data_IF_126098856471
#
_entry.id   IF_126098856471
#
_cell.length_a   1.000
_cell.length_b   1.000
_cell.length_c   1.000
_cell.angle_alpha   90.00
_cell.angle_beta   90.00
_cell.angle_gamma   90.00
#
_symmetry.space_group_name_H-M   'P 1'
#
loop_
_entity.id
_entity.type
_entity.pdbx_description
1 polymer ?
#
# COMPACT_ATOMS: atom_id res chain seq x y z
N UNK A 1 0.90 -30.35 48.57
CA UNK A 1 0.41 -29.95 47.28
C UNK A 1 1.83 -29.03 46.39
N UNK A 2 2.14 -29.34 45.66
CA UNK A 2 3.19 -29.20 44.73
C UNK A 2 2.19 -28.43 43.23
N UNK A 3 2.41 -26.84 43.28
CA UNK A 3 1.82 -26.19 42.01
C UNK A 3 2.27 -26.75 40.93
N UNK A 4 1.32 -27.23 39.78
CA UNK A 4 1.74 -27.45 38.60
C UNK A 4 2.08 -26.24 38.07
N UNK A 5 2.59 -25.28 38.75
CA UNK A 5 3.50 -24.25 37.38
C UNK A 5 4.88 -25.00 38.16
N UNK A 6 5.09 -25.41 39.36
CA UNK A 6 6.60 -26.07 39.73
C UNK A 6 7.00 -27.16 38.87
N UNK A 7 5.61 -27.64 38.62
CA UNK A 7 6.28 -29.09 37.71
C UNK A 7 6.34 -29.27 36.55
N UNK A 8 5.95 -28.27 35.35
CA UNK A 8 6.27 -27.63 34.10
C UNK A 8 7.46 -26.48 34.19
N UNK A 9 7.68 -26.47 35.35
CA UNK A 9 9.37 -25.04 35.58
C UNK A 9 9.93 -26.27 35.49
N UNK A 10 10.27 -27.47 36.33
CA UNK A 10 10.83 -28.46 37.00
C UNK A 10 10.91 -29.61 35.21
N UNK A 11 10.12 -29.78 34.43
CA UNK A 11 9.97 -30.40 33.25
C UNK A 11 10.57 -29.71 32.33
N UNK A 12 10.24 -28.46 32.31
CA UNK A 12 11.23 -27.64 30.72
C UNK A 12 12.46 -27.78 31.13
N UNK A 13 12.80 -27.69 32.61
CA UNK A 13 14.43 -27.33 32.58
C UNK A 13 15.12 -28.53 32.24
N UNK A 14 14.83 -29.66 32.97
CA UNK A 14 14.91 -30.69 32.64
C UNK A 14 14.53 -31.45 30.75
N UNK A 15 13.98 -30.77 30.29
CA UNK A 15 14.35 -31.22 28.70
C UNK A 15 14.75 -30.01 27.73
N UNK A 16 14.88 -28.73 28.27
CA UNK A 16 15.34 -27.95 28.05
C UNK A 16 16.17 -27.91 26.29
N UNK A 17 17.22 -28.85 26.40
CA UNK A 17 17.47 -29.40 25.32
C UNK A 17 16.83 -29.91 24.32
N UNK A 18 15.89 -30.84 24.35
CA UNK A 18 14.91 -31.37 23.60
C UNK A 18 14.10 -30.72 22.97
N UNK A 19 13.60 -29.29 23.55
CA UNK A 19 12.28 -28.25 23.55
C UNK A 19 13.36 -27.72 22.50
N UNK A 20 14.41 -27.14 22.71
CA UNK A 20 15.66 -26.53 21.69
C UNK A 20 15.81 -27.10 20.51
N UNK A 21 15.68 -28.02 20.28
CA UNK A 21 16.49 -28.41 19.22
C UNK A 21 15.03 -28.66 18.45
N UNK A 22 13.92 -29.14 18.50
CA UNK A 22 12.85 -28.81 18.09
C UNK A 22 12.55 -27.82 17.28
N UNK A 23 12.60 -27.31 18.42
CA UNK A 23 12.24 -25.56 18.12
C UNK A 23 13.39 -24.97 16.62
N UNK A 24 14.61 -25.24 17.25
CA UNK A 24 15.63 -25.36 15.77
C UNK A 24 14.83 -25.58 14.43
N UNK A 25 14.65 -27.20 14.72
CA UNK A 25 14.35 -28.24 13.51
C UNK A 25 13.08 -27.53 12.91
N UNK A 26 12.25 -27.14 13.52
CA UNK A 26 11.10 -26.25 13.01
C UNK A 26 10.80 -25.11 12.73
N UNK A 27 12.13 -23.91 12.84
CA UNK A 27 12.77 -23.30 12.40
C UNK A 27 13.43 -23.13 11.06
N UNK A 28 14.51 -24.55 10.75
CA UNK A 28 15.11 -24.25 9.86
C UNK A 28 13.90 -25.22 8.89
N UNK A 29 13.02 -26.02 9.06
CA UNK A 29 11.86 -26.36 8.26
C UNK A 29 10.87 -25.16 7.67
N UNK A 30 10.58 -24.15 8.57
CA UNK A 30 9.97 -23.03 8.00
C UNK A 30 10.76 -22.26 7.19
N UNK A 31 11.90 -21.86 7.47
CA UNK A 31 12.86 -21.07 6.42
C UNK A 31 13.39 -21.94 5.13
N UNK A 32 13.13 -23.19 5.41
CA UNK A 32 13.17 -23.86 3.77
C UNK A 32 11.85 -23.52 3.04
N UNK A 33 10.98 -24.31 3.79
CA UNK A 33 9.37 -24.19 2.84
C UNK A 33 9.50 -22.56 2.40
N UNK A 34 9.82 -21.33 3.56
CA UNK A 34 9.79 -20.29 2.37
C UNK A 34 10.48 -19.96 1.50
N UNK A 35 12.10 -20.43 1.69
CA UNK A 35 12.52 -20.24 0.13
C UNK A 35 12.45 -21.08 -0.79
N UNK A 36 11.43 -22.29 -0.57
CA UNK A 36 10.84 -22.69 -1.82
C UNK A 36 9.71 -21.67 -2.01
N UNK A 37 8.67 -21.50 -1.88
CA UNK A 37 7.38 -20.50 -1.91
C UNK A 37 7.82 -18.89 -2.80
N UNK A 38 9.21 -18.85 -2.59
CA UNK A 38 9.60 -17.58 -3.06
C UNK A 38 10.50 -17.74 -4.50
N UNK A 39 11.06 -19.31 -4.62
CA UNK A 39 11.62 -19.80 -5.90
C UNK A 39 10.80 -20.45 -6.40
N UNK A 40 9.37 -20.64 -6.25
CA UNK A 40 7.94 -20.84 -6.97
C UNK A 40 7.50 -19.95 -7.29
N UNK A 41 7.42 -18.63 -7.09
CA UNK A 41 6.79 -17.38 -7.29
C UNK A 41 8.01 -16.87 -8.20
N UNK A 42 9.30 -17.04 -8.06
CA UNK A 42 9.96 -16.36 -8.82
C UNK A 42 9.76 -17.47 -10.17
N UNK A 43 9.74 -18.51 -10.13
CA UNK A 43 9.79 -19.30 -11.47
C UNK A 43 8.12 -19.17 -12.45
N UNK A 44 7.38 -18.89 -11.24
CA UNK A 44 5.84 -18.70 -12.05
C UNK A 44 6.17 -17.10 -12.78
N UNK A 45 6.35 -15.94 -11.72
CA UNK A 45 7.24 -14.37 -12.47
C UNK A 45 7.87 -14.42 -13.95
N UNK A 46 8.94 -15.43 -14.22
CA UNK A 46 9.74 -16.15 -15.26
C UNK A 46 9.20 -16.48 -16.53
N UNK A 47 8.37 -17.44 -16.14
CA UNK A 47 7.61 -18.10 -17.02
C UNK A 47 6.25 -17.00 -17.14
N UNK A 48 5.63 -16.21 -16.60
CA UNK A 48 4.59 -15.10 -17.24
C UNK A 48 5.30 -14.00 -17.62
N UNK A 49 6.87 -13.44 -17.69
CA UNK A 49 7.75 -12.82 -18.32
C UNK A 49 7.59 -13.16 -19.54
N UNK A 50 8.24 -14.56 -20.19
CA UNK A 50 8.56 -15.47 -21.17
C UNK A 50 6.94 -15.48 -21.82
N UNK A 51 5.92 -15.91 -21.48
CA UNK A 51 4.63 -15.68 -21.30
C UNK A 51 4.19 -14.34 -22.63
N UNK A 52 4.28 -13.45 -21.86
CA UNK A 52 4.60 -11.91 -22.30
C UNK A 52 5.29 -11.21 -23.62
N UNK A 53 6.71 -11.57 -23.43
CA UNK A 53 7.66 -11.78 -24.48
C UNK A 53 6.97 -12.60 -25.70
N UNK A 54 6.93 -13.79 -25.89
CA UNK A 54 6.00 -14.60 -26.88
C UNK A 54 4.91 -13.92 -27.43
N UNK A 55 3.62 -13.15 -26.36
CA UNK A 55 2.48 -12.68 -26.89
C UNK A 55 2.63 -11.37 -27.68
N UNK A 56 3.49 -10.68 -27.34
CA UNK A 56 4.50 -9.49 -27.57
C UNK A 56 4.80 -9.88 -29.11
N UNK A 57 5.89 -10.42 -29.02
CA UNK A 57 6.25 -10.91 -30.20
C UNK A 57 5.91 -11.54 -31.65
N UNK A 58 4.40 -11.78 -30.82
CA UNK A 58 3.01 -12.25 -32.43
C UNK A 58 2.56 -10.86 -32.13
N UNK A 59 2.31 -9.85 -31.48
CA UNK A 59 1.38 -8.72 -31.52
C UNK A 59 2.14 -7.55 -32.12
N UNK A 60 3.53 -7.90 -32.68
CA UNK A 60 4.43 -6.35 -32.88
C UNK A 60 4.03 -6.66 -34.32
N UNK A 61 3.79 -7.56 -36.15
CA UNK A 61 3.53 -6.78 -36.93
C UNK A 61 2.39 -6.68 -36.90
N UNK A 62 1.86 -7.13 -36.05
CA UNK A 62 -0.22 -6.64 -35.86
C UNK A 62 0.05 -4.81 -35.58
N UNK A 63 0.89 -3.97 -34.49
CA UNK A 63 1.38 -2.83 -34.37
C UNK A 63 2.33 -2.54 -35.41
N UNK A 64 2.81 -3.16 -36.29
CA UNK A 64 3.85 -2.52 -37.51
C UNK A 64 2.94 -2.00 -38.61
N UNK A 65 1.49 -3.19 -38.37
CA UNK A 65 0.66 -3.07 -39.94
C UNK A 65 -0.65 -1.57 -39.04
N UNK A 66 -0.75 -1.85 -37.71
CA UNK A 66 -1.51 -1.06 -37.21
C UNK A 66 -0.75 1.11 -37.83
N UNK A 67 0.79 0.73 -36.58
CA UNK A 67 1.59 2.03 -37.19
C UNK A 67 1.43 2.36 -38.80
N UNK A 68 1.61 1.24 -39.90
CA UNK A 68 1.41 1.87 -40.93
C UNK A 68 0.17 2.41 -41.48
N UNK A 69 -1.09 1.78 -41.15
CA UNK A 69 -2.26 2.02 -41.48
C UNK A 69 -2.72 3.46 -40.75
N UNK A 70 -2.01 4.00 -39.65
CA UNK A 70 -2.38 5.12 -39.19
C UNK A 70 -1.56 6.58 -39.62
N UNK A 71 -0.42 5.78 -40.29
CA UNK A 71 0.17 7.07 -40.94
C UNK A 71 -0.49 7.13 -42.66
N UNK A 72 -1.10 7.27 -42.50
CA UNK A 72 -2.63 8.17 -43.84
C UNK A 72 -2.28 9.61 -43.60
N UNK A 73 -1.66 10.73 -43.98
CA UNK A 73 -1.43 12.11 -43.56
C UNK A 73 -2.84 12.97 -44.18
N UNK A 74 -3.51 13.74 -42.82
CA UNK A 74 -4.55 14.56 -43.73
C UNK A 74 -3.61 15.88 -44.18
N UNK A 75 -3.76 16.59 -44.69
CA UNK A 75 -2.73 17.84 -45.27
C UNK A 75 -3.15 18.99 -44.51
N UNK A 76 -1.81 19.59 -44.15
CA UNK A 76 -1.78 20.85 -44.08
C UNK A 76 -2.10 21.49 -42.21
N UNK A 77 -1.01 20.84 -41.04
CA UNK A 77 -0.63 22.27 -40.07
C UNK A 77 0.61 21.83 -39.14
N UNK A 78 1.23 20.63 -39.24
CA UNK A 78 2.12 20.39 -38.41
C UNK A 78 3.23 20.83 -38.85
N UNK A 79 3.48 21.84 -39.63
CA UNK A 79 5.34 22.57 -39.78
C UNK A 79 5.10 24.26 -39.22
N UNK A 80 5.27 24.16 -37.88
CA UNK A 80 5.99 25.55 -37.44
C UNK A 80 5.84 25.45 -36.04
N UNK A 81 5.56 24.92 -35.39
CA UNK A 81 5.74 24.40 -33.68
C UNK A 81 7.08 24.92 -33.61
N UNK A 82 7.86 25.92 -33.23
CA UNK A 82 9.07 26.78 -32.38
C UNK A 82 9.52 25.96 -31.18
N UNK A 83 10.74 25.42 -31.14
CA UNK A 83 11.13 24.38 -30.28
C UNK A 83 10.42 24.75 -28.68
N UNK A 84 10.81 26.47 -28.31
CA UNK A 84 9.93 26.57 -27.29
C UNK A 84 8.60 26.34 -27.15
N UNK A 85 7.98 26.46 -28.08
CA UNK A 85 6.54 25.97 -28.01
C UNK A 85 6.08 24.23 -27.83
N UNK A 86 7.13 23.70 -27.65
CA UNK A 86 7.16 22.24 -27.27
C UNK A 86 7.81 21.98 -26.01
N UNK A 87 8.56 22.68 -25.32
CA UNK A 87 9.12 22.54 -24.10
C UNK A 87 7.92 23.34 -22.88
N UNK A 88 7.14 24.48 -23.60
CA UNK A 88 6.02 24.70 -22.61
C UNK A 88 4.80 23.90 -22.35
N UNK A 89 4.69 22.93 -23.52
CA UNK A 89 3.69 22.05 -24.00
C UNK A 89 4.03 20.60 -22.54
N UNK A 90 4.82 20.35 -22.64
CA UNK A 90 5.84 19.23 -22.10
C UNK A 90 5.87 19.80 -20.16
N UNK A 91 6.06 21.21 -19.89
CA UNK A 91 5.61 21.60 -18.69
C UNK A 91 4.50 21.89 -18.63
N UNK A 92 3.24 22.56 -19.42
CA UNK A 92 2.42 22.02 -18.88
C UNK A 92 2.05 20.69 -18.22
N UNK A 93 1.93 19.70 -19.29
CA UNK A 93 1.96 17.99 -19.06
C UNK A 93 2.84 17.69 -17.55
N UNK A 94 3.75 18.36 -17.53
CA UNK A 94 4.66 17.84 -16.22
C UNK A 94 3.47 18.48 -14.69
N UNK A 95 3.40 20.07 -14.81
CA UNK A 95 2.50 20.18 -13.69
C UNK A 95 1.12 19.67 -13.43
N UNK A 96 0.33 19.71 -14.09
CA UNK A 96 -0.62 18.68 -14.37
C UNK A 96 -0.73 17.17 -13.40
N UNK A 97 0.89 16.29 -13.69
CA UNK A 97 0.90 15.13 -13.25
C UNK A 97 1.29 15.28 -12.28
N UNK A 98 2.26 16.13 -11.73
CA UNK A 98 2.52 17.01 -10.56
C UNK A 98 1.53 17.41 -9.05
N UNK A 99 0.43 17.66 -9.98
CA UNK A 99 -0.53 18.03 -9.04
C UNK A 99 -1.01 17.03 -9.40
N UNK A 100 -1.47 15.77 -9.48
CA UNK A 100 -1.95 14.69 -9.34
C UNK A 100 -1.38 13.67 -8.61
N UNK A 101 0.10 13.82 -8.32
CA UNK A 101 0.67 12.97 -7.62
C UNK A 101 0.88 13.62 -6.21
N UNK A 102 0.89 14.87 -6.26
CA UNK A 102 0.97 15.33 -5.00
C UNK A 102 -0.60 15.16 -4.35
N UNK A 103 -1.61 14.65 -4.92
CA UNK A 103 -3.03 14.58 -4.80
C UNK A 103 -2.98 13.33 -4.22
N UNK A 104 -2.23 12.48 -5.00
CA UNK A 104 -2.13 11.26 -4.82
C UNK A 104 -1.44 11.12 -3.21
N UNK A 105 -0.28 11.53 -3.12
CA UNK A 105 0.39 11.19 -1.92
C UNK A 105 -0.18 11.86 -0.84
N UNK A 106 -1.25 13.03 -1.07
CA UNK A 106 -1.71 13.63 0.13
C UNK A 106 -3.07 12.30 0.45
N UNK A 107 -3.71 11.78 -0.89
CA UNK A 107 -4.68 10.89 -0.81
C UNK A 107 -4.63 9.65 -0.33
N UNK A 108 -3.29 8.98 0.09
CA UNK A 108 -2.91 7.86 0.54
C UNK A 108 -3.38 7.18 1.73
N UNK A 109 -3.41 8.25 3.07
CA UNK A 109 -2.82 8.31 3.57
C UNK A 109 -4.77 7.90 4.26
N UNK A 110 -5.97 7.95 3.47
CA UNK A 110 -7.18 8.54 3.54
C UNK A 110 -7.56 6.91 3.57
N UNK A 111 -7.63 6.33 4.56
CA UNK A 111 -8.13 4.51 4.72
C UNK A 111 -9.60 4.24 4.32
N UNK A 112 -10.48 5.54 4.10
CA UNK A 112 -12.13 5.47 4.01
C UNK A 112 -11.97 5.77 2.09
N UNK A 113 -11.06 5.52 1.82
CA UNK A 113 -11.09 5.60 0.19
C UNK A 113 -10.15 3.70 -0.27
N UNK A 114 -10.98 3.07 -0.76
CA UNK A 114 -10.43 1.69 -1.33
C UNK A 114 -9.46 1.83 -2.07
N UNK A 115 -8.64 1.06 -1.85
CA UNK A 115 -7.49 0.71 -3.20
C UNK A 115 -7.99 0.45 -4.30
N UNK A 116 -9.02 0.17 -4.83
CA UNK A 116 -9.59 -0.23 -6.26
C UNK A 116 -9.94 1.73 -6.38
N UNK A 117 -10.21 2.57 -5.56
CA UNK A 117 -10.43 4.21 -5.93
C UNK A 117 -9.15 4.88 -5.65
N UNK A 118 -8.17 4.37 -5.10
CA UNK A 118 -6.92 4.98 -5.68
C UNK A 118 -6.58 5.52 -7.25
N UNK A 119 -5.98 6.19 -7.35
CA UNK A 119 -5.50 6.68 -9.10
C UNK A 119 -4.59 5.31 -8.76
N UNK A 120 -3.90 5.24 -10.26
CA UNK A 120 -2.87 4.37 -10.09
C UNK A 120 -1.70 5.21 -9.82
N UNK A 121 -0.72 4.84 -9.36
CA UNK A 121 0.58 5.23 -8.66
C UNK A 121 1.58 5.85 -10.00
N UNK A 122 1.30 4.67 -11.23
CA UNK A 122 2.10 5.43 -12.47
C UNK A 122 1.25 5.42 -13.09
N UNK A 123 1.07 6.20 -13.65
CA UNK A 123 0.02 6.30 -14.96
C UNK A 123 0.30 5.23 -16.59
N UNK A 124 -0.06 4.21 -16.70
CA UNK A 124 0.42 3.63 -18.09
C UNK A 124 0.71 4.46 -19.19
N UNK A 125 0.76 5.77 -18.59
CA UNK A 125 0.70 6.95 -19.94
C UNK A 125 1.58 6.39 -20.68
N UNK A 126 2.42 7.48 -22.18
CA UNK A 126 3.19 7.18 -23.00
C UNK A 126 4.44 7.87 -22.03
N UNK A 127 5.57 7.61 -22.32
CA UNK A 127 7.32 8.10 -21.79
C UNK A 127 6.86 9.73 -22.14
N UNK A 128 7.34 10.49 -21.01
CA UNK A 128 6.37 11.51 -21.14
C UNK A 128 7.69 12.91 -21.76
N UNK A 129 7.39 13.34 -22.50
CA UNK A 129 7.82 14.49 -23.64
C UNK A 129 9.47 14.98 -23.44
N UNK A 130 9.91 15.62 -21.92
CA UNK A 130 10.97 16.02 -21.26
C UNK A 130 11.92 14.64 -21.37
N UNK A 131 11.75 13.24 -21.48
CA UNK A 131 12.59 12.05 -21.72
C UNK A 131 13.60 12.06 -23.43
N UNK A 132 12.63 13.00 -24.15
CA UNK A 132 13.12 12.79 -25.59
C UNK A 132 13.41 14.01 -26.35
N UNK A 133 12.69 15.22 -25.87
CA UNK A 133 12.40 16.07 -26.75
C UNK A 133 12.97 17.38 -26.10
N UNK A 134 14.03 17.35 -25.02
CA UNK A 134 14.60 18.54 -23.80
C UNK A 134 16.03 18.48 -23.94
N UNK A 135 16.63 19.42 -22.80
CA UNK A 135 18.08 19.00 -22.66
C UNK A 135 18.24 18.12 -21.86
N UNK A 136 19.57 17.42 -21.90
CA UNK A 136 20.24 16.24 -21.29
C UNK A 136 19.77 16.35 -19.36
N UNK A 137 19.72 17.72 -18.70
CA UNK A 137 19.96 18.56 -17.82
C UNK A 137 18.51 18.34 -16.94
N UNK A 138 17.31 18.59 -18.23
CA UNK A 138 15.99 18.25 -17.57
C UNK A 138 15.47 16.99 -17.82
N UNK A 139 15.77 16.13 -18.13
CA UNK A 139 15.56 15.00 -18.37
C UNK A 139 15.99 14.14 -17.26
N UNK A 140 17.12 14.61 -16.91
CA UNK A 140 17.41 14.03 -15.84
C UNK A 140 17.32 14.60 -14.14
N UNK A 141 17.07 15.76 -14.08
CA UNK A 141 15.84 16.10 -12.86
C UNK A 141 14.92 15.48 -13.10
N UNK A 142 13.77 15.47 -14.23
CA UNK A 142 12.23 14.50 -13.90
C UNK A 142 12.26 13.45 -13.66
N UNK A 143 13.65 12.60 -14.51
CA UNK A 143 13.78 11.53 -13.80
C UNK A 143 14.10 11.15 -11.89
N UNK A 144 14.92 11.92 -11.66
CA UNK A 144 14.82 12.01 -10.35
C UNK A 144 13.53 12.19 -9.40
N UNK A 145 13.09 13.20 -9.83
CA UNK A 145 11.61 13.41 -9.43
C UNK A 145 10.41 11.92 -9.33
N UNK A 146 10.79 11.73 -10.53
CA UNK A 146 10.14 10.54 -10.44
C UNK A 146 10.20 9.39 -10.14
N UNK A 147 11.56 9.24 -9.53
CA UNK A 147 12.05 8.22 -8.38
C UNK A 147 11.84 8.09 -7.10
N UNK A 148 12.14 9.82 -6.81
CA UNK A 148 11.47 10.01 -5.80
C UNK A 148 9.74 9.52 -5.16
N UNK A 149 8.89 9.85 -6.29
CA UNK A 149 7.44 9.31 -5.76
C UNK A 149 7.73 8.16 -5.96
N UNK A 150 8.00 7.43 -7.59
CA UNK A 150 8.07 5.61 -6.93
C UNK A 150 8.43 5.22 -5.60
N UNK A 151 9.50 5.57 -5.38
CA UNK A 151 9.88 5.23 -3.74
C UNK A 151 8.74 5.39 -2.64
N UNK A 152 8.31 7.17 -2.36
CA UNK A 152 7.66 7.13 -1.53
C UNK A 152 6.03 6.55 -1.69
N UNK A 153 5.34 6.57 -3.31
CA UNK A 153 4.44 5.77 -3.43
C UNK A 153 4.72 4.53 -3.30
N UNK A 154 5.70 3.40 -3.38
CA UNK A 154 5.58 2.37 -2.87
C UNK A 154 5.90 1.83 -1.37
N UNK A 155 6.28 2.92 -0.53
CA UNK A 155 6.44 2.37 0.89
C UNK A 155 5.30 3.36 1.33
N UNK A 156 4.41 3.97 1.57
CA UNK A 156 2.92 4.25 1.79
C UNK A 156 2.16 2.87 1.35
N UNK A 157 2.53 2.37 -0.15
CA UNK A 157 1.26 1.44 -0.72
C UNK A 157 1.40 0.37 0.35
N UNK A 158 3.03 -0.13 0.67
CA UNK A 158 3.46 -0.64 1.89
C UNK A 158 3.01 -1.06 3.38
N UNK A 159 3.03 0.51 3.90
CA UNK A 159 2.65 0.95 4.98
C UNK A 159 0.64 0.71 5.33
N UNK A 160 0.32 1.20 4.13
CA UNK A 160 -1.26 1.04 4.03
C UNK A 160 -1.31 -0.28 4.13
N UNK A 161 -1.32 -1.11 3.30
CA UNK A 161 -1.15 -2.71 3.65
C UNK A 161 -1.28 -2.92 4.90
N UNK A 162 -0.01 -2.82 5.72
CA UNK A 162 -0.03 -3.05 6.54
C UNK A 162 -0.94 -2.63 7.55
N UNK A 163 -1.51 -1.69 7.61
CA UNK A 163 -3.00 -0.89 8.31
C UNK A 163 -3.86 -1.54 8.25
N UNK A 164 -4.95 -1.76 6.82
CA UNK A 164 -5.63 -2.74 6.61
C UNK A 164 -5.57 -4.24 7.34
N UNK A 165 -4.36 -4.77 7.56
CA UNK A 165 -4.48 -6.37 7.70
C UNK A 165 -4.04 -5.79 9.04
N UNK A 166 -4.34 -4.95 9.94
CA UNK A 166 -4.39 -4.48 11.52
C UNK A 166 -6.13 -4.64 11.19
N UNK A 167 -6.10 -3.73 10.63
CA UNK A 167 -7.73 -3.67 10.37
C UNK A 167 -8.89 -4.68 10.43
N UNK A 168 -8.36 -5.47 9.17
CA UNK A 168 -8.54 -6.91 8.92
C UNK A 168 -9.20 -7.78 10.76
N UNK A 169 -7.77 -7.61 11.40
CA UNK A 169 -7.41 -8.53 12.42
C UNK A 169 -8.26 -7.89 13.78
N UNK A 170 -9.03 -6.74 13.87
CA UNK A 170 -9.40 -5.62 15.07
C UNK A 170 -11.33 -6.10 15.02
N UNK A 171 -11.61 -6.03 13.41
CA UNK A 171 -12.95 -6.74 13.12
C UNK A 171 -12.89 -7.99 13.23
N UNK A 172 -12.21 -9.14 12.86
CA UNK A 172 -12.41 -10.16 13.58
C UNK A 172 -12.39 -10.66 14.52
N UNK A 173 -11.26 -9.67 15.44
CA UNK A 173 -11.25 -9.81 16.83
C UNK A 173 -12.68 -9.42 17.97
N UNK A 174 -13.12 -8.55 17.20
CA UNK A 174 -14.64 -8.23 17.36
C UNK A 174 -15.64 -8.91 17.13
N UNK A 175 -15.65 -9.57 16.15
CA UNK A 175 -16.72 -10.17 15.44
C UNK A 175 -16.83 -11.91 16.25
N UNK A 176 -15.70 -12.09 16.92
CA UNK A 176 -14.93 -13.22 17.86
C UNK A 176 -15.95 -12.80 19.40
N UNK A 177 -15.56 -11.98 19.35
CA UNK A 177 -16.03 -11.18 21.14
C UNK A 177 -17.85 -10.75 21.07
N UNK A 178 -18.60 -11.18 19.71
CA UNK A 178 -19.99 -11.01 19.80
C UNK A 178 -19.96 -12.50 19.25
N UNK A 179 -19.55 -13.27 18.73
CA UNK A 179 -19.70 -15.17 19.06
C UNK A 179 -19.98 -15.42 20.36
N UNK A 180 -18.98 -15.34 21.30
CA UNK A 180 -18.64 -15.60 22.70
C UNK A 180 -20.02 -15.08 22.98
N UNK A 181 -20.30 -13.52 22.91
CA UNK A 181 -21.19 -12.99 23.59
C UNK A 181 -23.01 -13.82 23.67
N UNK A 182 -22.70 -14.02 22.31
CA UNK A 182 -24.17 -14.80 21.81
C UNK A 182 -24.30 -16.01 22.54
N UNK A 183 -22.89 -17.44 23.22
CA UNK A 183 -22.45 -18.16 23.25
C UNK A 183 -23.20 -18.24 24.89
N UNK A 184 -22.46 -17.34 25.74
CA UNK A 184 -22.13 -17.20 26.65
C UNK A 184 -24.26 -16.88 27.26
N UNK A 185 -24.42 -15.88 26.65
CA UNK A 185 -26.13 -15.83 26.56
C UNK A 185 -26.96 -17.20 26.42
N UNK A 186 -26.73 -18.13 25.63
CA UNK A 186 -27.37 -19.33 25.27
C UNK A 186 -27.16 -19.95 26.35
N UNK A 187 -25.99 -20.46 27.11
CA UNK A 187 -25.64 -20.78 28.25
C UNK A 187 -26.12 -20.78 29.59
N UNK A 188 -26.63 -19.31 29.39
CA UNK A 188 -27.32 -18.75 30.48
C UNK A 188 -28.62 -19.97 30.81
N UNK A 189 -29.26 -19.78 29.37
CA UNK A 189 -30.57 -19.88 29.23
C UNK A 189 -30.59 -21.76 29.50
N UNK A 190 -29.74 -22.72 29.04
CA UNK A 190 -29.24 -23.59 28.93
C UNK A 190 -29.81 -24.14 30.41
N UNK A 191 -28.28 -23.25 31.06
CA UNK A 191 -28.24 -23.66 32.53
C UNK A 191 -29.43 -22.95 33.30
N UNK A 192 -30.51 -22.21 33.66
CA UNK A 192 -31.41 -21.82 33.78
C UNK A 192 -32.16 -23.19 33.28
N UNK A 193 -32.60 -23.73 32.44
CA UNK A 193 -33.52 -24.93 31.99
C UNK A 193 -32.86 -26.11 32.79
N UNK A 194 -31.59 -26.37 32.70
CA UNK A 194 -31.32 -27.47 33.38
C UNK A 194 -31.20 -27.64 35.30
N UNK A 195 -31.29 -26.35 35.48
CA UNK A 195 -31.81 -26.00 36.75
C UNK A 195 -32.87 -26.31 37.47
N UNK A 196 -34.55 -26.45 36.08
CA UNK A 196 -35.10 -26.40 35.98
C UNK A 196 -35.88 -27.73 36.25
N UNK A 197 -34.92 -28.99 35.67
CA UNK A 197 -35.05 -30.55 35.65
C UNK A 197 -34.52 -31.21 36.94
N UNK A 198 -34.21 -30.57 37.92
CA UNK A 198 -33.57 -31.01 39.48
C UNK A 198 -32.42 -32.20 38.98
N UNK A 199 -32.38 -32.62 37.98
CA UNK A 199 -31.06 -33.94 37.81
C UNK A 199 -30.05 -34.30 37.45
N UNK A 200 -29.84 -33.23 36.48
CA UNK A 200 -28.84 -32.64 35.74
C UNK A 200 -27.58 -32.40 35.94
N UNK A 201 -26.85 -32.54 37.17
CA UNK A 201 -25.88 -32.27 37.83
C UNK A 201 -24.24 -32.24 36.95
N UNK A 202 -24.32 -32.85 35.94
CA UNK A 202 -23.13 -33.36 34.69
C UNK A 202 -23.40 -32.09 33.89
N UNK A 203 -24.47 -31.78 33.27
CA UNK A 203 -24.90 -30.95 32.55
C UNK A 203 -24.68 -29.55 33.17
N UNK A 204 -24.99 -29.30 34.38
CA UNK A 204 -25.16 -28.05 35.16
C UNK A 204 -22.98 -27.79 35.02
N UNK A 205 -22.37 -28.57 35.66
CA UNK A 205 -20.93 -28.59 35.86
C UNK A 205 -20.23 -28.24 34.50
N UNK A 206 -20.86 -28.97 33.21
CA UNK A 206 -19.93 -28.75 31.75
C UNK A 206 -20.34 -27.11 31.47
N UNK A 207 -21.36 -26.41 31.76
CA UNK A 207 -22.00 -25.35 31.63
C UNK A 207 -21.20 -24.32 32.08
N UNK A 208 -21.07 -24.24 33.15
CA UNK A 208 -20.16 -23.80 34.51
C UNK A 208 -18.87 -23.52 34.22
N UNK A 209 -17.96 -24.82 33.12
CA UNK A 209 -16.71 -24.76 33.10
C UNK A 209 -16.44 -24.20 31.82
N UNK A 210 -17.77 -24.59 30.67
CA UNK A 210 -17.42 -23.43 29.52
C UNK A 210 -17.91 -22.27 29.71
N UNK A 211 -18.68 -21.73 30.26
CA UNK A 211 -18.97 -20.32 30.95
C UNK A 211 -17.74 -19.67 31.54
N UNK A 212 -16.74 -20.18 32.10
CA UNK A 212 -15.65 -19.57 32.83
C UNK A 212 -14.40 -19.58 31.47
N UNK A 213 -14.56 -21.13 30.66
CA UNK A 213 -13.74 -21.04 29.47
C UNK A 213 -13.50 -19.58 28.41
N UNK A 214 -15.01 -19.14 28.77
CA UNK A 214 -15.61 -18.04 27.84
C UNK A 214 -15.53 -17.34 28.11
N UNK A 215 -15.00 -16.70 29.25
CA UNK A 215 -15.48 -15.65 30.27
C UNK A 215 -13.50 -15.30 30.26
N UNK A 216 -12.62 -16.29 30.52
CA UNK A 216 -11.05 -16.35 30.40
C UNK A 216 -10.47 -15.55 28.80
N UNK A 217 -11.35 -16.47 27.64
CA UNK A 217 -11.41 -15.98 26.57
C UNK A 217 -11.54 -14.31 26.14
N UNK A 218 -12.93 -14.24 26.24
CA UNK A 218 -13.02 -13.05 26.70
C UNK A 218 -12.30 -11.98 27.02
N UNK A 219 -12.07 -11.95 27.99
CA UNK A 219 -10.69 -10.80 28.87
C UNK A 219 -9.38 -10.95 27.88
N UNK A 220 -8.91 -12.04 27.60
CA UNK A 220 -8.22 -12.26 26.48
C UNK A 220 -7.97 -11.17 25.05
N UNK A 221 -9.27 -11.77 24.79
CA UNK A 221 -9.52 -11.08 23.24
C UNK A 221 -9.58 -9.90 23.47
N UNK A 222 -10.51 -9.08 24.71
CA UNK A 222 -11.01 -8.03 24.74
C UNK A 222 -9.63 -7.09 25.13
N UNK A 223 -8.21 -7.44 25.45
CA UNK A 223 -7.17 -6.93 25.64
C UNK A 223 -6.14 -7.44 24.50
N UNK A 224 -6.28 -7.75 23.51
CA UNK A 224 -6.19 -8.27 22.23
C UNK A 224 -6.40 -6.68 21.55
N UNK A 225 -7.62 -6.95 21.38
CA UNK A 225 -8.59 -5.85 20.06
C UNK A 225 -8.12 -4.55 20.47
N UNK A 226 -8.04 -4.28 21.71
CA UNK A 226 -7.84 -2.78 22.45
C UNK A 226 -6.52 -2.71 21.86
N UNK A 227 -5.07 -4.02 22.25
CA UNK A 227 -4.06 -3.48 21.86
C UNK A 227 -3.66 -3.45 19.93
N UNK A 228 -4.20 -3.92 19.47
CA UNK A 228 -4.49 -3.85 18.45
C UNK A 228 -5.29 -2.78 17.56
N UNK A 229 -5.98 -1.98 18.08
CA UNK A 229 -6.87 -0.90 18.30
C UNK A 229 -5.96 0.32 18.13
N UNK A 230 -4.86 0.30 19.39
CA UNK A 230 -4.51 1.73 19.66
C UNK A 230 -3.15 1.65 18.89
N UNK A 231 -2.42 0.32 18.41
CA UNK A 231 -1.36 -0.01 16.95
C UNK A 231 -1.99 0.36 15.85
N UNK A 232 -2.92 0.44 15.62
CA UNK A 232 -4.05 1.16 14.27
C UNK A 232 -3.58 2.32 14.35
N UNK A 233 -4.21 2.77 15.41
CA UNK A 233 -4.17 4.60 15.73
C UNK A 233 -2.98 5.28 15.90
N UNK A 234 -1.80 4.82 16.13
CA UNK A 234 -0.70 5.15 16.15
C UNK A 234 0.06 4.84 14.82
N UNK A 235 -0.20 4.05 13.92
CA UNK A 235 0.29 3.41 12.64
C UNK A 235 -0.67 4.63 11.78
N UNK A 236 -2.26 4.86 11.77
CA UNK A 236 -2.45 5.98 10.87
C UNK A 236 -1.90 7.27 10.95
N UNK A 237 -1.47 7.64 12.12
CA UNK A 237 -0.96 8.53 12.63
C UNK A 237 0.07 9.19 11.79
N UNK A 238 0.99 7.87 12.04
CA UNK A 238 2.51 7.82 11.06
C UNK A 238 2.58 7.75 10.25
N UNK A 239 1.13 7.22 9.67
CA UNK A 239 1.16 7.13 8.01
C UNK A 239 0.61 8.67 6.79
N UNK A 240 -0.06 9.11 7.86
CA UNK A 240 -0.35 10.89 7.78
C UNK A 240 0.64 11.55 7.73
N UNK A 241 1.69 11.67 8.83
CA UNK A 241 2.89 12.20 8.72
C UNK A 241 3.72 11.86 7.62
N UNK A 242 3.66 10.43 7.38
CA UNK A 242 4.59 10.09 6.16
C UNK A 242 4.17 10.53 4.69
N UNK A 243 2.67 10.82 4.55
CA UNK A 243 2.33 11.17 3.58
C UNK A 243 2.59 12.56 3.19
N UNK A 244 2.55 13.49 4.20
CA UNK A 244 2.70 15.07 4.31
C UNK A 244 4.44 15.14 3.91
N UNK A 245 4.58 14.11 4.61
CA UNK A 245 6.56 14.46 4.60
C UNK A 245 6.97 13.42 3.05
N UNK A 246 6.32 13.33 2.30
CA UNK A 246 6.48 12.42 0.96
C UNK A 246 5.75 13.54 -0.13
N UNK A 247 4.73 14.04 0.18
CA UNK A 247 4.52 15.04 -0.48
C UNK A 247 5.23 16.03 -0.85
N UNK A 248 5.60 16.47 0.61
CA UNK A 248 6.42 18.25 0.65
C UNK A 248 8.19 17.18 0.18
N UNK A 249 8.55 16.64 0.21
CA UNK A 249 9.58 15.67 -0.20
C UNK A 249 9.88 15.64 -1.79
N UNK A 250 9.16 15.13 -2.71
CA UNK A 250 8.60 15.65 -3.93
C UNK A 250 8.05 16.72 -4.10
N UNK A 251 7.65 17.64 -3.73
CA UNK A 251 7.60 19.13 -4.17
C UNK A 251 9.01 19.59 -3.89
N UNK A 252 9.57 19.46 -3.22
CA UNK A 252 10.94 20.12 -2.86
C UNK A 252 11.92 19.47 -4.06
N UNK A 253 11.81 17.80 -4.69
CA UNK A 253 12.82 17.91 -5.92
C UNK A 253 12.17 18.56 -7.18
N UNK A 254 10.78 18.62 -7.11
CA UNK A 254 10.52 20.19 -8.51
C UNK A 254 11.67 20.58 -8.77
N UNK A 255 12.22 21.61 -7.51
CA UNK A 255 12.21 22.64 -7.30
C UNK A 255 13.81 23.03 -8.62
N UNK A 256 14.16 21.94 -7.98
CA UNK A 256 15.75 22.01 -9.04
C UNK A 256 15.42 22.17 -10.92
N UNK A 257 14.41 20.96 -11.26
CA UNK A 257 13.68 20.92 -12.45
C UNK A 257 13.12 22.40 -12.58
N UNK A 258 12.27 23.08 -12.27
CA UNK A 258 11.77 24.63 -12.52
C UNK A 258 13.01 25.69 -12.59
N UNK A 259 14.12 25.31 -11.89
CA UNK A 259 15.10 26.01 -12.02
C UNK A 259 15.58 26.16 -13.18
N UNK A 260 15.44 24.91 -14.24
CA UNK A 260 16.69 24.53 -15.29
C UNK A 260 15.70 24.95 -16.17
N UNK A 261 14.36 24.59 -16.06
CA UNK A 261 13.53 24.96 -17.43
C UNK A 261 13.35 26.56 -17.05
N UNK A 262 13.28 27.13 -16.46
CA UNK A 262 13.40 28.58 -16.17
C UNK A 262 14.72 29.31 -17.28
N UNK A 263 15.91 28.77 -16.94
CA UNK A 263 17.04 28.99 -17.77
C UNK A 263 16.75 28.37 -19.25
N UNK A 264 16.47 27.91 -19.18
CA UNK A 264 16.21 26.79 -20.79
C UNK A 264 15.48 27.71 -21.71
N UNK A 265 14.01 27.93 -20.63
CA UNK A 265 13.30 29.26 -21.26
C UNK A 265 14.04 30.64 -21.57
N UNK A 266 14.85 30.86 -21.33
CA UNK A 266 15.40 32.28 -21.88
C UNK A 266 14.78 33.33 -20.37
N UNK A 267 14.23 32.54 -18.75
CA UNK A 267 13.13 33.72 -18.67
C UNK A 267 13.58 33.73 -16.93
N UNK A 268 15.06 34.03 -16.85
CA UNK A 268 15.64 34.26 -15.50
C UNK A 268 14.80 35.51 -14.62
N UNK A 269 13.79 36.46 -15.13
CA UNK A 269 13.33 37.28 -15.00
C UNK A 269 12.32 37.70 -15.41
N UNK A 270 11.37 36.81 -16.21
CA UNK A 270 10.44 36.88 -16.96
C UNK A 270 8.65 36.05 -15.49
N UNK A 271 8.12 37.12 -15.04
CA UNK A 271 6.94 35.87 -14.52
C UNK A 271 5.98 34.88 -15.72
N UNK A 272 6.78 34.24 -16.45
CA UNK A 272 5.94 33.19 -17.04
C UNK A 272 5.02 32.69 -16.47
N UNK A 273 3.59 32.72 -17.17
CA UNK A 273 2.39 32.05 -16.80
C UNK A 273 2.46 30.83 -16.35
N UNK A 274 3.37 30.23 -17.18
CA UNK A 274 3.66 28.90 -17.60
C UNK A 274 4.56 28.39 -15.88
N UNK A 275 5.87 28.66 -15.86
CA UNK A 275 6.25 29.28 -14.34
C UNK A 275 5.42 29.15 -13.12
N UNK A 276 4.86 30.52 -13.43
CA UNK A 276 3.57 30.43 -12.31
C UNK A 276 2.99 29.22 -11.83
N UNK A 277 2.26 28.62 -12.82
CA UNK A 277 1.55 27.56 -12.63
C UNK A 277 2.26 26.21 -12.27
N UNK A 278 3.37 26.19 -12.52
CA UNK A 278 4.21 24.84 -11.93
C UNK A 278 4.62 25.39 -10.67
N UNK A 279 4.87 26.38 -10.38
CA UNK A 279 4.88 27.13 -9.47
C UNK A 279 3.81 26.82 -7.72
N UNK A 280 2.48 27.36 -8.48
CA UNK A 280 1.37 27.01 -8.10
C UNK A 280 0.38 25.23 -7.89
N UNK A 281 1.13 24.44 -8.69
CA UNK A 281 1.02 23.20 -8.60
C UNK A 281 1.80 22.66 -7.59
N UNK A 282 2.63 23.04 -7.31
CA UNK A 282 3.59 22.99 -5.98
C UNK A 282 3.23 22.84 -5.20
N UNK A 283 1.96 24.19 -4.76
CA UNK A 283 1.36 24.71 -3.61
C UNK A 283 -0.05 23.28 -3.57
N UNK A 284 -0.28 22.43 -4.19
CA UNK A 284 -1.53 21.68 -4.27
C UNK A 284 -2.66 22.41 -4.91
N UNK A 285 -2.42 23.85 -5.22
CA UNK A 285 -3.27 24.62 -6.05
C UNK A 285 -3.20 24.23 -7.47
N UNK A 286 -4.25 22.87 -7.78
CA UNK A 286 -4.49 23.01 -9.13
C UNK A 286 -4.67 23.99 -10.18
N UNK A 287 -4.85 24.00 -11.80
CA UNK A 287 -5.14 24.42 -12.68
C UNK A 287 -6.12 25.52 -12.13
N UNK A 288 -6.23 26.93 -11.40
CA UNK A 288 -7.58 27.12 -11.73
C UNK A 288 -8.28 27.26 -13.28
N UNK A 289 -9.33 26.86 -12.97
CA UNK A 289 -10.44 26.76 -14.26
C UNK A 289 -10.75 28.20 -14.55
N UNK A 290 -9.83 28.75 -15.47
CA UNK A 290 -9.93 29.86 -16.52
C UNK A 290 -11.38 30.28 -17.08
N UNK A 291 -12.00 31.05 -16.56
CA UNK A 291 -13.35 31.36 -16.83
C UNK A 291 -13.28 31.63 -18.32
#
# INVERSE_FOLDING_TARGET
>A
MNDPVDFVRTWVVAHAEFLLTWLIAALIIMTLAWIEIRRATRRAAIAMTEAVATTVAACVPEIAAAAQSAHSPPPETAATATPSTRLEAALRELGTLAADRMHWLRGIANLRVPDTALPPAAPEAPVHPLLYDTPRSLAEKHLAAERCFAEHARALLAERRVLQALEAAECEGRDELQRIERETSAIVVRFEQANAQSEQTEVQRFLIQKFNALGTRERELTAQVNALRQQRTERAEALWARSDFAAADYAAMLDPLLAVARRELGHETAADETVLWLARTRTGQGPLRAA
#
